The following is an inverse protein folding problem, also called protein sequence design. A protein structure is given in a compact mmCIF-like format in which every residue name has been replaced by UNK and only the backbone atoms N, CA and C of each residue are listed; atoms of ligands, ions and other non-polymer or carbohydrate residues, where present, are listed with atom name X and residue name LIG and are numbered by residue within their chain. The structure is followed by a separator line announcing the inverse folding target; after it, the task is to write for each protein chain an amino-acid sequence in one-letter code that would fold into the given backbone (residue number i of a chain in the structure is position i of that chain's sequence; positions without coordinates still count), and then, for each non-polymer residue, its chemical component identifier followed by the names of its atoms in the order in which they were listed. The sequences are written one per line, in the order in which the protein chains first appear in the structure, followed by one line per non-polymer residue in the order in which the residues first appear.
data_IF_264994144201
#
_entry.id   IF_264994144201
#
_cell.length_a   1.000
_cell.length_b   1.000
_cell.length_c   1.000
_cell.angle_alpha   90.00
_cell.angle_beta   90.00
_cell.angle_gamma   90.00
#
_symmetry.space_group_name_H-M   'P 1'
#
loop_
_entity.id
_entity.type
_entity.pdbx_description
1 polymer ?
#
# COMPACT_ATOMS: atom_id res chain seq x y z
N UNK A 1 -44.17 5.35 -33.42
CA UNK A 1 -44.74 6.11 -32.41
C UNK A 1 -42.81 6.32 -31.38
N UNK A 2 -42.50 7.37 -31.64
CA UNK A 2 -41.29 7.40 -30.64
C UNK A 2 -41.60 7.90 -29.47
N UNK A 3 -41.45 6.16 -28.37
CA UNK A 3 -42.00 6.55 -27.15
C UNK A 3 -40.58 7.29 -26.46
N UNK A 4 -41.64 8.63 -25.85
CA UNK A 4 -40.42 9.37 -25.13
C UNK A 4 -39.92 8.76 -23.94
N UNK A 5 -38.58 8.19 -23.87
CA UNK A 5 -37.82 7.87 -22.32
C UNK A 5 -38.11 8.76 -21.87
N UNK A 6 -38.77 8.32 -20.37
CA UNK A 6 -39.16 9.49 -19.52
C UNK A 6 -37.98 9.45 -18.44
N UNK A 7 -37.39 11.07 -17.79
CA UNK A 7 -35.87 11.14 -17.34
C UNK A 7 -36.18 10.53 -15.93
N UNK A 8 -37.10 10.34 -15.53
CA UNK A 8 -37.50 9.64 -14.28
C UNK A 8 -37.85 8.14 -13.78
N UNK A 9 -37.71 7.49 -12.73
CA UNK A 9 -38.85 6.48 -12.33
C UNK A 9 -39.82 6.07 -12.40
N UNK A 10 -40.55 5.43 -12.22
CA UNK A 10 -41.56 5.39 -11.90
C UNK A 10 -41.81 4.31 -11.37
N UNK A 11 -43.42 4.00 -10.62
CA UNK A 11 -43.67 2.48 -9.74
C UNK A 11 -42.81 1.43 -10.52
N UNK A 12 -43.08 1.10 -11.99
CA UNK A 12 -43.04 0.42 -13.13
C UNK A 12 -41.65 0.06 -13.81
N UNK A 13 -41.13 1.35 -14.12
CA UNK A 13 -40.22 1.44 -15.14
C UNK A 13 -38.72 2.17 -14.47
N UNK A 14 -37.85 1.84 -14.70
CA UNK A 14 -36.53 2.87 -14.28
C UNK A 14 -36.44 4.17 -15.83
N UNK A 15 -36.37 4.60 -15.43
CA UNK A 15 -36.32 6.43 -15.99
C UNK A 15 -34.67 6.62 -16.63
N UNK A 16 -34.15 6.96 -17.83
CA UNK A 16 -33.08 6.87 -18.72
C UNK A 16 -31.89 7.29 -17.77
N UNK A 17 -31.98 7.85 -17.17
CA UNK A 17 -30.86 8.74 -15.83
C UNK A 17 -30.71 7.61 -15.03
N UNK A 18 -31.38 7.26 -14.47
CA UNK A 18 -31.09 6.12 -13.60
C UNK A 18 -30.12 4.84 -14.08
N UNK A 19 -30.65 4.58 -15.39
CA UNK A 19 -30.00 3.43 -16.36
C UNK A 19 -28.72 3.85 -16.59
N UNK A 20 -28.51 5.20 -17.17
CA UNK A 20 -27.65 5.70 -17.60
C UNK A 20 -26.54 5.65 -16.27
N UNK A 21 -26.70 6.22 -14.96
CA UNK A 21 -25.21 5.65 -13.83
C UNK A 21 -25.06 4.11 -13.78
N UNK A 22 -26.44 3.53 -13.92
CA UNK A 22 -25.93 2.09 -13.54
C UNK A 22 -25.24 1.42 -14.71
N UNK A 23 -25.05 2.11 -15.82
CA UNK A 23 -24.59 1.39 -17.19
C UNK A 23 -23.06 1.58 -17.22
N UNK A 24 -22.99 3.45 -16.62
CA UNK A 24 -21.85 3.98 -16.34
C UNK A 24 -20.95 3.45 -15.65
N UNK A 25 -21.80 3.02 -14.23
CA UNK A 25 -21.13 2.25 -13.30
C UNK A 25 -20.39 1.07 -13.70
N UNK A 26 -21.67 0.30 -14.07
CA UNK A 26 -20.98 -1.04 -14.70
C UNK A 26 -19.52 -1.13 -15.51
N UNK A 27 -19.70 -0.39 -16.28
CA UNK A 27 -18.75 -0.22 -17.25
C UNK A 27 -17.40 0.26 -16.68
N UNK A 28 -17.63 1.42 -15.88
CA UNK A 28 -16.41 1.61 -15.01
C UNK A 28 -15.82 0.45 -13.60
N UNK A 29 -17.23 -0.53 -13.47
CA UNK A 29 -16.36 -1.21 -12.21
C UNK A 29 -15.47 -2.18 -13.35
N UNK A 30 -15.97 -3.00 -14.55
CA UNK A 30 -15.23 -4.03 -14.88
C UNK A 30 -13.64 -3.25 -15.06
N UNK A 31 -13.96 -1.95 -16.16
CA UNK A 31 -12.53 -1.09 -16.28
C UNK A 31 -11.85 -1.36 -14.96
N UNK A 32 -12.21 -0.56 -13.85
CA UNK A 32 -11.43 -0.76 -12.59
C UNK A 32 -10.70 -2.44 -12.40
N UNK A 33 -11.79 -3.01 -12.32
CA UNK A 33 -11.39 -4.18 -12.38
C UNK A 33 -10.21 -5.20 -12.75
N UNK A 34 -10.29 -4.94 -14.21
CA UNK A 34 -9.49 -5.26 -15.01
C UNK A 34 -7.91 -4.37 -14.86
N UNK A 35 -8.22 -2.91 -14.95
CA UNK A 35 -6.70 -2.49 -14.47
C UNK A 35 -6.01 -2.71 -13.35
N UNK A 36 -6.80 -2.76 -12.45
CA UNK A 36 -6.15 -3.29 -11.02
C UNK A 36 -5.49 -4.53 -11.00
N UNK A 37 -6.19 -5.90 -11.62
CA UNK A 37 -5.31 -6.53 -11.86
C UNK A 37 -4.12 -6.91 -13.10
N UNK A 38 -4.17 -6.20 -14.03
CA UNK A 38 -2.98 -5.97 -14.58
C UNK A 38 -2.21 -4.98 -13.95
N UNK A 39 -2.59 -3.80 -13.31
CA UNK A 39 -1.34 -3.29 -12.86
C UNK A 39 -1.15 -3.96 -11.56
N UNK A 40 -1.58 -4.91 -10.75
CA UNK A 40 -0.61 -5.65 -10.04
C UNK A 40 0.44 -6.77 -10.10
N UNK A 41 -0.04 -7.31 -10.82
CA UNK A 41 0.51 -8.37 -11.84
C UNK A 41 1.73 -7.84 -12.66
N UNK A 42 1.59 -6.44 -13.22
CA UNK A 42 2.51 -5.87 -13.90
C UNK A 42 4.01 -5.82 -13.59
N UNK A 43 5.23 -6.28 -14.41
CA UNK A 43 6.41 -6.68 -14.46
C UNK A 43 6.84 -5.08 -13.74
N UNK A 44 7.79 -5.17 -12.82
CA UNK A 44 8.72 -3.80 -12.62
C UNK A 44 9.92 -3.60 -12.38
N UNK A 45 11.00 -4.75 -13.59
CA UNK A 45 12.55 -4.77 -13.34
C UNK A 45 12.92 -3.92 -14.03
N UNK A 46 12.44 -3.67 -15.09
CA UNK A 46 12.70 -2.13 -15.90
C UNK A 46 12.02 -1.44 -16.36
N UNK A 47 12.87 -0.26 -16.31
CA UNK A 47 12.24 1.33 -16.37
C UNK A 47 11.18 1.27 -16.79
N UNK A 48 11.25 0.96 -18.00
CA UNK A 48 9.96 0.69 -19.33
C UNK A 48 8.46 0.15 -18.47
N UNK A 49 8.58 -1.07 -18.03
CA UNK A 49 7.95 -1.61 -17.21
C UNK A 49 7.33 -1.29 -16.04
N UNK A 50 8.07 -0.62 -14.93
CA UNK A 50 7.79 -0.21 -14.12
C UNK A 50 6.71 1.76 -14.55
N UNK A 51 7.32 2.13 -15.84
CA UNK A 51 6.47 3.19 -15.73
C UNK A 51 4.28 2.94 -16.60
N UNK A 52 5.13 1.84 -17.20
CA UNK A 52 4.46 0.72 -17.83
C UNK A 52 3.24 0.34 -16.30
N UNK A 53 3.59 0.08 -15.07
CA UNK A 53 3.03 -0.08 -14.20
C UNK A 53 2.35 0.90 -13.30
N UNK A 54 3.11 2.23 -13.07
CA UNK A 54 2.60 3.13 -12.83
C UNK A 54 1.65 3.92 -13.82
N UNK A 55 1.17 3.99 -14.88
CA UNK A 55 0.50 4.07 -15.97
C UNK A 55 -0.44 3.49 -15.53
N UNK A 56 -0.62 1.98 -15.47
CA UNK A 56 -1.88 1.62 -15.02
C UNK A 56 -2.27 1.52 -13.95
N UNK A 57 -1.59 2.03 -12.49
CA UNK A 57 -1.66 2.12 -11.21
C UNK A 57 -2.58 3.58 -11.40
N UNK A 58 -1.94 4.72 -11.56
CA UNK A 58 -2.59 6.06 -12.40
C UNK A 58 -3.94 6.06 -13.12
N UNK A 59 -4.67 5.53 -13.98
CA UNK A 59 -5.53 5.15 -14.68
C UNK A 59 -6.39 4.62 -13.56
N UNK A 60 -6.12 3.41 -13.14
CA UNK A 60 -6.88 2.64 -12.01
C UNK A 60 -7.84 3.42 -10.70
N UNK A 61 -6.75 4.31 -10.05
CA UNK A 61 -7.10 5.25 -9.61
C UNK A 61 -7.95 5.92 -9.91
N UNK A 62 -7.58 7.01 -10.58
CA UNK A 62 -8.44 7.76 -11.49
C UNK A 62 -9.86 7.15 -11.79
N UNK A 63 -10.09 6.11 -12.76
CA UNK A 63 -11.40 5.16 -12.95
C UNK A 63 -12.07 5.13 -11.24
N UNK A 64 -11.41 4.76 -10.43
CA UNK A 64 -11.92 4.80 -9.11
C UNK A 64 -12.32 5.64 -8.10
N UNK A 65 -11.63 6.91 -8.29
CA UNK A 65 -12.30 8.22 -8.48
C UNK A 65 -13.86 8.70 -8.61
N UNK A 66 -13.45 8.43 -10.02
CA UNK A 66 -14.29 8.74 -10.81
C UNK A 66 -16.15 7.97 -10.78
N UNK A 67 -15.83 6.32 -10.18
CA UNK A 67 -16.53 5.34 -10.12
C UNK A 67 -17.24 6.04 -8.44
N UNK A 68 -16.41 6.43 -7.45
CA UNK A 68 -16.95 6.92 -6.07
C UNK A 68 -18.09 8.32 -6.69
N UNK A 69 -17.32 9.03 -7.29
CA UNK A 69 -18.40 10.46 -7.42
C UNK A 69 -19.68 10.30 -8.19
N UNK A 70 -19.43 9.51 -9.40
CA UNK A 70 -20.58 8.80 -10.26
C UNK A 70 -21.54 8.32 -9.30
N UNK A 71 -20.86 7.21 -8.45
CA UNK A 71 -21.56 6.62 -7.09
C UNK A 71 -22.57 7.69 -6.19
N UNK A 72 -22.09 8.37 -5.94
CA UNK A 72 -22.58 9.24 -5.02
C UNK A 72 -23.92 10.09 -5.49
N UNK A 73 -23.13 10.48 -7.20
CA UNK A 73 -24.35 11.10 -7.72
C UNK A 73 -25.47 10.34 -8.19
N UNK A 74 -25.37 9.19 -8.06
CA UNK A 74 -26.61 7.92 -8.33
C UNK A 74 -27.47 7.87 -7.37
N UNK A 75 -26.57 7.71 -5.90
CA UNK A 75 -27.15 7.56 -5.05
C UNK A 75 -28.46 8.73 -4.64
N UNK A 76 -27.52 10.01 -4.52
CA UNK A 76 -27.80 11.32 -4.42
C UNK A 76 -29.60 11.13 -5.31
N UNK A 77 -29.83 10.61 -6.70
CA UNK A 77 -30.23 10.89 -7.51
C UNK A 77 -31.75 9.83 -6.99
N UNK A 78 -30.90 8.23 -6.80
CA UNK A 78 -31.42 7.31 -6.54
C UNK A 78 -32.98 7.56 -5.31
N UNK A 79 -32.03 8.37 -4.23
CA UNK A 79 -33.48 8.96 -3.02
C UNK A 79 -34.31 9.66 -3.26
N UNK A 80 -33.90 10.31 -4.29
CA UNK A 80 -34.97 10.78 -5.22
C UNK A 80 -36.08 10.77 -5.98
N UNK A 81 -35.70 9.57 -6.20
CA UNK A 81 -36.32 9.00 -7.51
C UNK A 81 -37.63 7.72 -6.65
N UNK A 82 -39.16 7.60 -7.01
CA UNK A 82 -39.94 6.35 -6.55
C UNK A 82 -38.89 5.06 -7.25
N UNK A 83 -39.02 3.97 -6.29
CA UNK A 83 -38.36 3.04 -6.47
C UNK A 83 -39.51 2.20 -7.29
N UNK A 84 -38.79 1.36 -7.97
CA UNK A 84 -39.58 0.50 -9.24
C UNK A 84 -40.05 -0.57 -8.82
N UNK A 85 -41.36 -1.24 -8.53
CA UNK A 85 -41.63 -2.34 -8.02
C UNK A 85 -40.63 -3.73 -7.43
N UNK A 86 -40.84 -4.72 -7.20
CA UNK A 86 -39.96 -5.57 -7.64
C UNK A 86 -40.84 -6.53 -8.31
N UNK A 87 -40.07 -7.44 -9.38
CA UNK A 87 -40.99 -8.56 -10.01
C UNK A 87 -41.41 -9.57 -9.56
N UNK A 88 -40.76 -9.92 -8.38
CA UNK A 88 -40.23 -11.11 -7.48
C UNK A 88 -40.51 -10.82 -6.07
N UNK A 89 -40.86 -11.63 -5.27
CA UNK A 89 -41.10 -11.76 -3.39
C UNK A 89 -40.26 -12.74 -3.06
N UNK A 90 -40.31 -13.12 -1.83
CA UNK A 90 -39.94 -14.30 -1.06
C UNK A 90 -38.54 -14.43 -0.95
N UNK A 91 -37.89 -15.64 -1.07
CA UNK A 91 -36.22 -15.62 -1.37
C UNK A 91 -35.59 -15.11 -1.76
N UNK A 92 -36.51 -14.82 -3.39
CA UNK A 92 -35.42 -14.26 -4.80
C UNK A 92 -35.51 -12.44 -4.38
N UNK A 93 -36.55 -12.28 -4.00
CA UNK A 93 -36.34 -10.46 -3.73
C UNK A 93 -35.64 -10.61 -2.93
N UNK A 94 -35.39 -11.27 -1.43
CA UNK A 94 -34.36 -10.99 -0.40
C UNK A 94 -33.01 -10.85 -0.71
N UNK A 95 -32.89 -12.23 -2.17
CA UNK A 95 -31.65 -12.05 -1.71
C UNK A 95 -30.82 -10.85 -3.07
N UNK A 96 -32.40 -10.46 -4.12
CA UNK A 96 -31.46 -9.52 -5.02
C UNK A 96 -31.28 -7.80 -4.06
N UNK A 97 -32.20 -7.82 -2.89
CA UNK A 97 -32.08 -6.78 -2.09
C UNK A 97 -30.90 -6.37 -1.63
N UNK A 98 -30.10 -7.85 -0.88
CA UNK A 98 -28.93 -8.46 -0.38
C UNK A 98 -28.41 -8.32 -0.73
N UNK A 99 -27.88 -8.63 -2.11
CA UNK A 99 -26.85 -8.19 -3.41
C UNK A 99 -26.84 -6.93 -4.03
N UNK A 100 -27.82 -6.32 -4.04
CA UNK A 100 -27.90 -4.81 -4.30
C UNK A 100 -27.42 -4.04 -2.76
N UNK A 101 -27.69 -4.48 -1.59
CA UNK A 101 -26.72 -3.76 -0.87
C UNK A 101 -25.64 -4.18 -0.59
N UNK A 102 -25.24 -4.78 -1.08
CA UNK A 102 -23.70 -5.34 -1.10
C UNK A 102 -23.08 -4.21 -1.81
N UNK A 103 -23.64 -4.02 -3.10
CA UNK A 103 -23.22 -3.55 -4.22
C UNK A 103 -22.97 -2.02 -3.91
N UNK A 104 -24.46 -1.39 -3.25
CA UNK A 104 -24.23 0.11 -2.68
C UNK A 104 -23.20 0.09 -2.14
N UNK A 105 -22.73 -0.39 -0.97
CA UNK A 105 -21.57 -0.51 -0.09
C UNK A 105 -20.38 -0.73 -0.76
N UNK A 106 -19.96 -1.25 -1.71
CA UNK A 106 -19.05 -1.83 -2.45
C UNK A 106 -18.48 -0.31 -3.13
N UNK A 107 -20.11 0.32 -3.78
CA UNK A 107 -19.54 1.59 -4.63
C UNK A 107 -18.75 2.63 -4.22
N UNK A 108 -18.82 2.60 -2.79
CA UNK A 108 -18.82 3.66 -1.43
C UNK A 108 -17.18 3.20 -1.19
N UNK A 109 -17.28 1.95 -0.54
CA UNK A 109 -16.12 1.49 0.67
C UNK A 109 -14.91 1.34 -0.07
N UNK A 110 -14.80 0.81 -1.25
CA UNK A 110 -13.96 -0.17 -2.01
C UNK A 110 -12.74 1.14 -2.57
N UNK A 111 -13.28 2.09 -3.31
CA UNK A 111 -12.54 3.56 -3.57
C UNK A 111 -12.42 4.35 -2.50
N UNK A 112 -13.14 4.61 -1.69
CA UNK A 112 -12.66 5.31 -0.50
C UNK A 112 -11.55 4.73 0.22
N UNK A 113 -11.64 3.58 0.20
CA UNK A 113 -10.38 2.80 0.91
C UNK A 113 -8.75 2.94 -0.11
N UNK A 114 -9.34 2.74 -1.52
CA UNK A 114 -8.53 3.12 -2.22
C UNK A 114 -7.70 4.14 -2.32
N UNK A 115 -8.59 5.14 -2.36
CA UNK A 115 -8.10 6.49 -2.02
C UNK A 115 -7.35 6.77 -0.76
N UNK A 116 -7.94 6.54 0.00
CA UNK A 116 -7.51 6.73 1.60
C UNK A 116 -5.65 5.64 1.83
N UNK A 117 -6.16 4.79 1.07
CA UNK A 117 -4.10 3.77 0.90
C UNK A 117 -3.71 4.78 -0.16
N UNK A 118 -4.04 5.35 -0.91
CA UNK A 118 -2.85 6.08 -1.97
C UNK A 118 -2.37 7.54 -0.88
N UNK A 119 -3.58 8.13 -0.30
CA UNK A 119 -3.45 9.28 0.82
C UNK A 119 -1.99 9.49 1.59
N UNK A 120 -2.16 8.32 2.28
CA UNK A 120 -1.17 7.65 3.41
C UNK A 120 0.07 7.16 2.94
N UNK A 121 -0.08 6.31 1.70
CA UNK A 121 1.03 6.02 0.99
C UNK A 121 2.47 6.62 0.40
N UNK A 122 3.06 6.29 0.51
CA UNK A 122 4.39 6.91 -0.42
C UNK A 122 4.66 6.13 -1.61
N UNK A 123 3.90 6.76 -2.84
CA UNK A 123 3.58 6.08 -3.55
C UNK A 123 4.34 6.51 -5.25
N UNK A 124 4.41 5.76 -6.21
CA UNK A 124 4.81 6.39 -7.26
C UNK A 124 3.97 6.49 -8.53
N UNK A 125 2.45 6.37 -8.07
CA UNK A 125 1.40 6.37 -9.38
C UNK A 125 0.72 7.96 -9.00
N UNK A 126 0.43 8.60 -9.61
CA UNK A 126 -0.27 9.69 -9.16
C UNK A 126 -2.10 8.94 -9.48
N UNK A 127 -2.54 10.08 -8.73
CA UNK A 127 -4.11 10.45 -9.08
C UNK A 127 -4.41 11.29 -10.57
N UNK A 128 -4.33 11.13 -11.69
CA UNK A 128 -5.22 12.35 -12.37
C UNK A 128 -5.91 12.76 -12.51
N UNK A 129 -6.31 13.58 -11.39
CA UNK A 129 -7.50 14.26 -11.42
C UNK A 129 -7.59 15.56 -11.79
N UNK A 130 -8.38 16.27 -13.37
CA UNK A 130 -8.18 17.18 -13.61
C UNK A 130 -8.99 18.44 -13.08
N UNK A 131 -9.48 18.58 -11.34
CA UNK A 131 -10.02 19.66 -11.06
C UNK A 131 -8.97 20.01 -9.77
N UNK A 132 -8.07 19.56 -9.80
CA UNK A 132 -7.46 20.08 -8.42
C UNK A 132 -6.88 19.08 -8.09
N UNK A 133 -6.05 19.17 -6.34
CA UNK A 133 -5.30 17.99 -5.71
C UNK A 133 -6.67 17.18 -5.18
N UNK A 134 -6.86 16.16 -4.87
CA UNK A 134 -7.92 15.72 -3.89
C UNK A 134 -7.12 15.79 -2.41
N UNK A 135 -7.87 15.70 -1.50
CA UNK A 135 -7.28 15.97 -0.14
C UNK A 135 -6.52 14.55 0.33
N UNK A 136 -5.34 15.18 1.16
CA UNK A 136 -3.96 14.49 1.64
C UNK A 136 -4.63 14.05 2.62
N UNK A 137 -3.74 12.71 3.11
CA UNK A 137 -3.40 12.44 4.69
C UNK A 137 -2.10 12.49 4.97
N UNK A 138 -1.83 12.55 6.47
CA UNK A 138 -0.36 12.19 6.70
C UNK A 138 0.05 10.48 6.38
N UNK A 139 1.66 10.85 6.07
CA UNK A 139 2.12 10.05 5.28
C UNK A 139 2.54 8.46 6.73
N UNK A 140 1.84 7.32 5.98
CA UNK A 140 1.75 6.59 7.28
C UNK A 140 1.51 5.15 6.50
N UNK A 141 3.08 4.40 6.28
CA UNK A 141 3.01 3.09 5.43
C UNK A 141 2.47 1.90 6.10
N UNK A 142 1.99 1.72 7.49
CA UNK A 142 1.85 1.24 8.05
C UNK A 142 0.02 1.07 7.95
N UNK A 143 -0.39 2.52 8.27
CA UNK A 143 -1.77 2.45 7.96
C UNK A 143 -2.10 2.58 6.05
N UNK A 144 -1.46 2.67 5.61
CA UNK A 144 -1.23 2.49 3.48
C UNK A 144 -1.68 1.06 3.90
N UNK A 145 -0.32 -0.10 4.13
CA UNK A 145 -0.49 -1.18 4.24
C UNK A 145 -1.93 -1.87 4.56
N UNK A 146 -2.32 -1.62 5.68
CA UNK A 146 -3.44 -2.03 6.42
C UNK A 146 -4.66 -1.31 5.53
N UNK A 147 -4.93 -0.12 4.65
CA UNK A 147 -5.98 -0.05 3.89
C UNK A 147 -5.76 -0.86 2.65
N UNK A 148 -4.74 -0.79 2.41
CA UNK A 148 -4.70 -1.86 1.13
C UNK A 148 -5.36 -3.45 0.46
N UNK A 149 -4.29 -3.83 2.23
CA UNK A 149 -5.77 -5.43 2.58
C UNK A 149 -6.68 -5.12 2.99
N UNK A 150 -7.41 -4.19 3.53
CA UNK A 150 -8.91 -4.10 3.77
C UNK A 150 -9.03 -3.36 2.21
N UNK A 151 -9.17 -2.85 0.79
CA UNK A 151 -9.36 -2.59 -0.13
C UNK A 151 -9.45 -4.17 -1.28
N UNK A 152 -8.48 -4.33 -1.03
CA UNK A 152 -8.64 -5.90 -1.89
C UNK A 152 -9.60 -6.82 -1.34
N UNK A 153 -9.52 -7.07 0.06
CA UNK A 153 -10.74 -7.74 0.48
C UNK A 153 -12.03 -7.23 0.47
N UNK A 154 -12.19 -5.88 0.37
CA UNK A 154 -13.70 -5.14 0.03
C UNK A 154 -13.86 -5.45 -1.71
N UNK A 155 -12.93 -5.76 -2.59
CA UNK A 155 -12.85 -5.77 -3.81
C UNK A 155 -13.30 -7.18 -3.83
N UNK A 156 -12.81 -8.21 -3.37
CA UNK A 156 -13.94 -9.75 -3.15
C UNK A 156 -14.73 -9.46 -3.40
N UNK A 157 -15.12 -8.94 -2.27
CA UNK A 157 -17.14 -8.44 -1.74
C UNK A 157 -17.59 -8.50 -2.64
N UNK A 158 -17.27 -7.66 -3.05
CA UNK A 158 -17.56 -6.74 -4.85
C UNK A 158 -17.77 -7.52 -5.71
N UNK A 159 -16.54 -8.35 -5.69
CA UNK A 159 -16.36 -9.57 -7.57
C UNK A 159 -17.63 -10.78 -7.41
N UNK A 160 -17.94 -11.23 -5.94
CA UNK A 160 -18.65 -12.00 -5.52
C UNK A 160 -20.12 -11.63 -5.84
N UNK A 161 -20.45 -10.40 -5.32
CA UNK A 161 -21.56 -9.79 -5.20
C UNK A 161 -22.04 -9.19 -6.93
N UNK A 162 -20.92 -8.98 -7.67
CA UNK A 162 -21.41 -8.66 -9.31
C UNK A 162 -21.51 -9.76 -9.95
N UNK A 163 -20.77 -11.10 -9.31
CA UNK A 163 -21.35 -12.66 -10.01
C UNK A 163 -22.53 -13.05 -9.55
N UNK A 164 -22.98 -12.69 -8.49
CA UNK A 164 -24.37 -13.06 -8.04
C UNK A 164 -25.56 -12.28 -8.88
N UNK A 165 -24.98 -10.90 -8.96
CA UNK A 165 -26.07 -9.77 -9.51
C UNK A 165 -26.28 -10.22 -11.17
N UNK A 166 -24.70 -10.56 -11.61
CA UNK A 166 -24.98 -10.92 -13.19
C UNK A 166 -25.75 -12.46 -13.23
N UNK A 167 -25.58 -13.40 -12.48
CA UNK A 167 -25.95 -14.60 -12.46
C UNK A 167 -27.34 -14.73 -12.30
N UNK A 168 -28.38 -13.75 -11.16
CA UNK A 168 -29.50 -13.58 -11.21
C UNK A 168 -30.25 -12.51 -12.63
N UNK A 169 -30.01 -11.65 -12.85
CA UNK A 169 -29.68 -11.29 -14.15
C UNK A 169 -29.99 -12.34 -15.27
N UNK A 170 -28.64 -13.51 -15.54
CA UNK A 170 -29.07 -14.45 -16.51
C UNK A 170 -30.18 -15.24 -16.01
N UNK A 171 -30.42 -15.51 -14.55
CA UNK A 171 -32.02 -16.34 -14.47
C UNK A 171 -32.92 -15.69 -15.09
N UNK A 172 -32.65 -14.63 -14.78
CA UNK A 172 -34.67 -14.08 -15.21
C UNK A 172 -34.09 -14.11 -16.69
N UNK A 173 -33.30 -13.71 -17.40
CA UNK A 173 -33.04 -13.51 -18.98
C UNK A 173 -33.48 -15.14 -19.78
N UNK A 174 -33.30 -15.93 -18.75
CA UNK A 174 -33.20 -17.43 -19.53
C UNK A 174 -33.73 -18.70 -18.88
N UNK A 175 -34.41 -18.95 -17.97
CA UNK A 175 -34.70 -19.43 -17.25
C UNK A 175 -36.64 -18.70 -17.17
N UNK A 176 -36.56 -17.40 -16.06
CA UNK A 176 -38.07 -16.96 -15.85
C UNK A 176 -38.69 -16.15 -17.15
N UNK A 177 -37.57 -15.67 -17.89
CA UNK A 177 -38.15 -15.19 -19.23
C UNK A 177 -39.07 -13.47 -19.04
N UNK A 178 -38.80 -12.84 -17.94
CA UNK A 178 -38.99 -11.61 -17.73
C UNK A 178 -38.23 -10.32 -17.85
N UNK A 179 -39.50 -9.54 -17.52
CA UNK A 179 -38.88 -8.13 -17.96
C UNK A 179 -37.66 -7.61 -16.90
N UNK A 180 -37.05 -7.99 -16.20
CA UNK A 180 -36.32 -7.52 -15.08
C UNK A 180 -34.62 -6.64 -15.59
N UNK A 181 -34.41 -7.65 -16.89
CA UNK A 181 -33.05 -7.13 -17.56
C UNK A 181 -33.81 -6.12 -18.38
N UNK A 182 -34.89 -5.98 -19.08
CA UNK A 182 -35.44 -5.03 -19.93
C UNK A 182 -35.86 -3.60 -19.17
N UNK A 183 -36.11 -3.89 -17.82
CA UNK A 183 -36.37 -2.47 -17.30
C UNK A 183 -34.80 -1.96 -17.25
N UNK A 184 -33.76 -2.55 -17.03
CA UNK A 184 -32.77 -1.41 -16.57
C UNK A 184 -32.15 -1.03 -18.23
N UNK A 185 -32.18 -2.18 -19.29
CA UNK A 185 -31.97 -1.97 -20.51
C UNK A 185 -32.44 -0.84 -21.17
N UNK A 186 -33.86 -1.38 -21.39
CA UNK A 186 -35.02 -0.08 -22.70
C UNK A 186 -35.76 0.57 -21.53
N UNK A 187 -36.10 0.47 -20.27
CA UNK A 187 -37.11 1.21 -19.92
C UNK A 187 -38.14 0.03 -19.97
N UNK A 188 -38.34 -1.18 -20.52
CA UNK A 188 -39.53 -1.75 -20.77
C UNK A 188 -40.75 -1.72 -19.38
N UNK A 189 -41.86 -1.74 -19.55
CA UNK A 189 -42.75 -1.88 -18.74
C UNK A 189 -43.04 -3.47 -18.76
N UNK A 190 -43.03 -3.89 -17.16
CA UNK A 190 -43.35 -5.20 -16.94
C UNK A 190 -44.91 -5.46 -16.96
N UNK A 191 -45.19 -6.96 -16.97
CA UNK A 191 -46.40 -6.97 -17.15
C UNK A 191 -47.74 -7.34 -15.90
N UNK A 192 -46.29 -7.68 -15.27
CA UNK A 192 -46.78 -8.20 -13.57
C UNK A 192 -46.01 -7.14 -12.43
N UNK A 193 -46.40 -7.50 -11.48
CA UNK A 193 -45.33 -6.23 -10.27
C UNK A 193 -45.80 -6.94 -8.80
N UNK A 194 -44.78 -7.31 -7.92
CA UNK A 194 -45.19 -8.32 -6.71
C UNK A 194 -45.18 -7.13 -5.91
N UNK A 195 -46.21 -7.63 -4.55
CA UNK A 195 -46.17 -6.65 -3.53
C UNK A 195 -45.45 -6.52 -2.80
N UNK A 196 -44.64 -4.74 -2.93
CA UNK A 196 -43.29 -4.81 -2.42
C UNK A 196 -43.69 -5.01 -0.54
N UNK A 197 -42.83 -5.29 -0.07
CA UNK A 197 -42.81 -5.78 1.46
C UNK A 197 -41.49 -4.87 2.17
N UNK A 198 -41.64 -3.74 2.61
CA UNK A 198 -40.36 -3.27 3.26
C UNK A 198 -39.81 -4.93 4.18
N UNK A 199 -38.45 -5.11 3.89
CA UNK A 199 -37.72 -5.78 5.05
C UNK A 199 -36.32 -5.15 5.19
N UNK A 200 -36.10 -4.76 6.60
CA UNK A 200 -35.20 -4.63 7.00
C UNK A 200 -34.13 -5.45 7.04
N UNK A 201 -34.33 -6.74 7.16
CA UNK A 201 -33.48 -8.23 7.09
C UNK A 201 -32.04 -8.55 5.97
N UNK A 202 -32.18 -8.18 4.86
CA UNK A 202 -31.36 -7.77 3.86
C UNK A 202 -30.17 -6.80 3.79
N UNK A 203 -30.76 -5.51 4.52
CA UNK A 203 -29.49 -4.41 5.22
C UNK A 203 -28.69 -5.12 6.10
N UNK A 204 -29.35 -5.78 7.15
CA UNK A 204 -28.83 -6.40 8.48
C UNK A 204 -27.88 -7.47 7.56
N UNK A 205 -28.18 -8.17 6.86
CA UNK A 205 -26.87 -9.23 6.54
C UNK A 205 -25.97 -8.98 5.56
N UNK A 206 -26.30 -7.46 4.42
CA UNK A 206 -25.47 -6.85 3.93
C UNK A 206 -24.37 -6.26 4.83
N UNK A 207 -24.77 -5.81 5.74
CA UNK A 207 -24.26 -5.10 7.41
C UNK A 207 -23.17 -5.94 7.85
N UNK A 208 -23.56 -7.26 8.34
CA UNK A 208 -22.98 -8.07 8.80
C UNK A 208 -21.74 -8.98 7.92
N UNK A 209 -21.86 -9.27 6.45
CA UNK A 209 -21.05 -8.90 5.31
C UNK A 209 -19.77 -7.94 5.55
N UNK A 210 -20.29 -7.32 5.60
CA UNK A 210 -18.90 -6.15 5.61
C UNK A 210 -18.59 -5.86 6.80
N UNK A 211 -19.03 -5.88 8.23
CA UNK A 211 -18.63 -6.37 9.75
C UNK A 211 -17.13 -7.82 9.12
N UNK A 212 -17.68 -8.91 8.70
CA UNK A 212 -16.84 -9.49 8.81
C UNK A 212 -15.80 -9.54 7.97
N UNK A 213 -15.88 -8.99 6.50
CA UNK A 213 -14.93 -8.35 5.92
C UNK A 213 -13.47 -7.34 6.60
N UNK A 214 -14.36 -6.51 7.04
CA UNK A 214 -13.43 -5.63 7.95
C UNK A 214 -12.44 -6.41 9.37
N UNK A 215 -13.18 -6.95 9.98
CA UNK A 215 -12.90 -8.01 11.48
C UNK A 215 -11.82 -9.18 10.38
N UNK A 216 -11.63 -9.62 9.18
CA UNK A 216 -11.12 -10.39 8.26
C UNK A 216 -9.83 -9.24 8.05
N UNK A 217 -9.73 -8.47 7.32
CA UNK A 217 -8.90 -7.44 6.84
C UNK A 217 -8.10 -7.01 8.45
N UNK A 218 -8.65 -6.28 9.39
CA UNK A 218 -7.90 -6.35 10.69
C UNK A 218 -7.16 -7.30 11.05
N UNK A 219 -7.53 -8.59 11.32
CA UNK A 219 -6.92 -9.66 11.61
C UNK A 219 -6.04 -10.07 10.85
N UNK A 220 -5.92 -10.09 9.32
CA UNK A 220 -4.71 -10.19 8.20
C UNK A 220 -3.78 -8.87 8.47
N UNK A 221 -4.01 -7.84 9.28
CA UNK A 221 -2.90 -6.94 9.21
C UNK A 221 -1.82 -6.90 10.35
N UNK A 222 -0.77 -7.19 10.28
CA UNK A 222 0.59 -7.28 11.22
C UNK A 222 0.16 -6.12 12.40
N UNK A 223 -0.47 -6.10 13.92
CA UNK A 223 0.15 -5.44 14.89
C UNK A 223 1.51 -4.34 14.38
N UNK A 224 0.83 -2.74 14.38
CA UNK A 224 1.78 -1.68 14.48
C UNK A 224 2.71 -2.16 15.35
N UNK A 225 4.18 -1.50 15.33
CA UNK A 225 5.39 -2.05 15.65
C UNK A 225 5.45 -2.47 17.00
N UNK A 226 5.58 -3.85 17.02
CA UNK A 226 6.92 -4.11 17.64
C UNK A 226 8.36 -3.89 16.64
N UNK A 227 8.64 -2.83 16.27
CA UNK A 227 10.58 -2.84 16.29
C UNK A 227 10.66 -3.75 16.90
N UNK A 228 11.23 -4.98 16.55
CA UNK A 228 11.80 -5.70 17.62
C UNK A 228 13.14 -5.11 17.74
N UNK A 229 13.04 -5.45 19.40
CA UNK A 229 14.37 -5.24 19.97
C UNK A 229 15.58 -5.23 19.24
N UNK A 230 16.66 -4.53 18.83
CA UNK A 230 17.52 -4.75 17.88
C UNK A 230 18.03 -6.03 18.41
N UNK A 231 17.92 -7.88 17.66
CA UNK A 231 17.74 -8.32 18.37
C UNK A 231 19.39 -9.19 18.42
N UNK A 232 20.04 -8.67 19.31
CA UNK A 232 21.37 -9.53 20.00
C UNK A 232 21.72 -10.84 19.40
N UNK A 233 22.12 -11.05 18.28
CA UNK A 233 22.90 -12.63 18.15
C UNK A 233 24.38 -11.89 17.66
N UNK A 234 24.93 -11.76 18.77
CA UNK A 234 26.52 -11.19 18.79
C UNK A 234 26.75 -11.59 17.57
N UNK A 235 27.63 -10.39 16.84
CA UNK A 235 28.52 -10.51 15.39
C UNK A 235 29.82 -10.84 16.32
N UNK A 236 30.43 -11.58 15.82
CA UNK A 236 32.25 -12.43 16.56
C UNK A 236 32.90 -11.63 16.62
N UNK A 237 32.72 -10.09 16.76
CA UNK A 237 33.77 -9.47 17.43
C UNK A 237 33.88 -8.91 19.00
N UNK A 238 34.88 -8.04 19.15
CA UNK A 238 34.86 -7.66 20.58
C UNK A 238 34.33 -6.15 20.60
N UNK A 239 33.50 -6.38 22.00
CA UNK A 239 31.96 -5.07 21.51
C UNK A 239 32.60 -4.86 23.15
N UNK A 240 33.04 -3.39 23.44
CA UNK A 240 32.88 -2.31 24.51
C UNK A 240 31.68 -1.75 25.13
N UNK A 241 30.86 -1.33 23.60
CA UNK A 241 29.30 -0.96 23.53
C UNK A 241 28.43 -1.54 23.44
N UNK A 242 27.05 -1.94 23.97
CA UNK A 242 25.90 -2.46 23.46
C UNK A 242 25.03 -1.79 23.30
N UNK A 243 24.07 -1.58 21.90
CA UNK A 243 23.19 -1.09 21.81
C UNK A 243 21.73 -1.26 21.91
N UNK A 244 21.72 -0.33 22.56
CA UNK A 244 20.12 -0.65 23.76
C UNK A 244 18.65 -0.07 22.46
N UNK A 245 18.91 0.69 21.60
CA UNK A 245 17.77 1.55 21.00
C UNK A 245 18.53 1.90 19.83
N UNK A 246 18.00 2.11 18.26
CA UNK A 246 18.44 2.26 17.26
C UNK A 246 17.80 2.31 16.02
N UNK A 247 17.77 3.59 14.86
CA UNK A 247 17.25 2.93 13.50
C UNK A 247 18.38 3.09 12.49
N UNK A 248 18.06 2.27 10.98
CA UNK A 248 18.65 2.60 10.45
C UNK A 248 18.11 2.67 9.10
N UNK A 249 18.10 4.05 8.47
CA UNK A 249 16.63 4.43 7.80
C UNK A 249 17.64 4.18 6.50
N UNK A 250 16.71 4.52 5.11
CA UNK A 250 17.15 4.75 3.80
C UNK A 250 16.34 6.00 3.35
N UNK A 251 16.42 6.65 2.46
CA UNK A 251 15.76 7.47 1.84
C UNK A 251 16.17 7.09 0.19
N UNK A 252 15.57 7.28 -1.00
CA UNK A 252 15.49 7.46 -2.25
C UNK A 252 14.45 7.83 -3.08
N UNK A 253 14.80 8.62 -3.99
CA UNK A 253 13.85 9.34 -4.97
C UNK A 253 13.33 8.60 -5.71
N UNK A 254 11.83 8.50 -5.98
CA UNK A 254 11.25 7.54 -7.27
C UNK A 254 10.31 8.17 -8.00
N UNK A 255 10.06 8.17 -8.91
CA UNK A 255 9.18 9.35 -10.21
C UNK A 255 9.12 10.88 -8.97
N UNK A 256 10.04 11.54 -8.82
CA UNK A 256 10.41 12.26 -8.12
C UNK A 256 9.51 12.74 -7.00
N UNK A 257 9.21 11.57 -6.19
CA UNK A 257 9.03 11.91 -4.39
C UNK A 257 9.74 10.89 -3.72
N UNK A 258 10.05 11.62 -2.51
CA UNK A 258 11.30 10.87 -1.98
C UNK A 258 10.28 9.76 -1.18
N UNK A 259 10.85 8.41 -1.09
CA UNK A 259 10.25 7.02 -0.58
C UNK A 259 11.70 6.92 1.05
N UNK A 260 10.94 6.84 1.75
CA UNK A 260 11.48 6.79 3.30
C UNK A 260 11.17 5.04 3.42
N UNK A 261 12.30 4.40 4.28
CA UNK A 261 11.90 3.48 4.60
C UNK A 261 13.17 3.04 5.97
N UNK A 262 13.23 1.24 6.91
CA UNK A 262 14.23 1.06 7.74
C UNK A 262 14.38 -0.60 7.27
N UNK A 263 15.56 -0.64 8.14
CA UNK A 263 15.84 -2.53 7.94
C UNK A 263 15.58 -2.03 9.79
N UNK A 264 14.49 -3.46 9.68
CA UNK A 264 14.23 -4.00 11.22
C UNK A 264 15.33 -4.83 11.79
N UNK A 265 16.19 -5.47 11.10
CA UNK A 265 16.98 -6.87 11.45
C UNK A 265 18.64 -6.42 10.79
N UNK A 266 19.31 -5.68 11.99
CA UNK A 266 20.71 -4.78 12.00
C UNK A 266 21.43 -5.16 13.44
N UNK A 267 22.62 -4.96 13.11
CA UNK A 267 23.10 -5.52 14.43
C UNK A 267 24.75 -4.55 14.03
N UNK A 268 25.13 -4.07 15.57
CA UNK A 268 26.75 -3.24 15.73
C UNK A 268 27.57 -3.97 16.61
N UNK A 269 28.40 -4.76 16.23
CA UNK A 269 29.62 -4.92 17.45
C UNK A 269 30.59 -3.86 17.41
N UNK A 270 30.84 -3.16 18.77
CA UNK A 270 31.38 -1.45 18.36
C UNK A 270 32.21 -1.89 19.69
N UNK A 271 33.13 -1.48 19.29
CA UNK A 271 34.55 -1.20 20.33
C UNK A 271 35.01 0.48 20.11
N UNK A 272 35.04 1.04 21.45
CA UNK A 272 35.65 2.07 20.95
C UNK A 272 35.94 2.82 22.91
N UNK A 273 37.18 4.11 22.02
CA UNK A 273 37.58 4.72 23.04
C UNK A 273 37.92 5.93 23.12
N UNK A 274 37.55 7.27 23.80
CA UNK A 274 37.69 8.22 23.72
C UNK A 274 39.42 9.08 23.81
N UNK A 275 40.01 7.78 23.84
CA UNK A 275 41.72 8.36 23.75
C UNK A 275 42.03 7.22 22.56
N UNK A 276 42.90 7.93 21.38
CA UNK A 276 43.16 7.15 19.96
C UNK A 276 43.90 5.91 20.62
N UNK A 277 43.60 4.92 20.03
CA UNK A 277 44.76 3.77 20.38
C UNK A 277 46.14 4.15 19.75
N UNK A 278 47.26 3.16 19.67
CA UNK A 278 48.11 3.59 19.20
C UNK A 278 48.50 3.77 17.54
N UNK A 279 47.40 3.01 16.82
CA UNK A 279 47.22 3.04 15.69
C UNK A 279 46.53 4.76 15.23
N UNK A 280 46.16 5.56 16.06
CA UNK A 280 45.83 6.56 16.10
C UNK A 280 43.83 6.67 15.38
N UNK A 281 43.65 5.17 15.25
CA UNK A 281 42.16 5.43 15.74
C UNK A 281 41.34 4.98 17.02
N UNK A 282 40.12 5.22 17.35
CA UNK A 282 39.19 5.54 18.33
C UNK A 282 38.76 4.30 18.32
N UNK A 283 38.89 3.13 17.64
CA UNK A 283 38.39 1.35 17.81
C UNK A 283 38.19 1.06 16.72
N UNK A 284 36.86 -0.05 16.46
CA UNK A 284 36.27 -0.37 15.31
C UNK A 284 34.80 -0.79 15.34
N UNK A 285 34.18 -0.78 14.32
CA UNK A 285 32.95 -0.94 13.87
C UNK A 285 32.63 -1.83 13.36
N UNK A 286 31.81 -3.01 13.55
CA UNK A 286 31.29 -4.33 12.50
C UNK A 286 29.66 -3.97 12.69
N UNK A 287 29.26 -3.79 11.43
CA UNK A 287 27.99 -3.64 11.38
C UNK A 287 27.58 -5.44 10.60
N UNK A 288 26.12 -5.92 10.55
CA UNK A 288 25.86 -7.01 9.95
C UNK A 288 24.08 -6.43 10.11
N UNK A 289 23.80 -6.01 8.48
CA UNK A 289 21.84 -5.74 8.21
C UNK A 289 21.63 -7.09 7.36
N UNK A 290 20.28 -7.34 8.00
CA UNK A 290 19.69 -8.45 7.60
C UNK A 290 19.07 -7.55 5.80
N UNK A 291 19.31 -7.77 4.74
CA UNK A 291 18.69 -6.71 3.53
C UNK A 291 17.10 -7.17 3.13
N UNK A 292 16.87 -7.72 3.92
CA UNK A 292 15.47 -8.95 3.57
C UNK A 292 14.11 -8.05 4.70
N UNK A 293 14.86 -7.34 5.49
CA UNK A 293 14.29 -6.60 6.73
C UNK A 293 13.96 -5.42 6.37
N UNK A 294 14.51 -5.08 5.22
CA UNK A 294 14.15 -3.53 4.30
C UNK A 294 12.37 -3.22 4.32
N UNK A 295 11.58 -2.85 4.97
CA UNK A 295 10.67 -1.59 4.71
C UNK A 295 10.84 -0.46 3.75
N UNK A 296 10.35 -0.20 2.70
CA UNK A 296 10.38 0.92 1.97
C UNK A 296 9.24 0.83 1.37
N UNK A 297 8.15 1.48 2.41
CA UNK A 297 6.91 1.75 1.99
C UNK A 297 6.42 0.98 0.61
N UNK A 298 5.42 1.18 -0.37
CA UNK A 298 5.17 0.42 -1.65
C UNK A 298 5.85 -0.16 -2.26
N UNK A 299 7.11 0.60 -2.30
CA UNK A 299 8.18 -0.21 -3.38
C UNK A 299 9.12 -1.51 -2.20
N UNK A 300 8.74 -1.93 -1.10
CA UNK A 300 9.79 -3.06 -0.15
C UNK A 300 9.73 -3.90 -1.29
N UNK A 301 8.84 -4.31 -1.90
CA UNK A 301 9.29 -5.76 -2.70
C UNK A 301 10.17 -5.41 -4.16
N UNK A 302 10.29 -4.35 -4.75
CA UNK A 302 11.04 -3.80 -5.31
C UNK A 302 12.91 -3.65 -4.97
N UNK A 303 12.87 -2.92 -4.05
CA UNK A 303 14.14 -2.91 -3.39
C UNK A 303 14.72 -3.89 -2.65
N UNK A 304 14.05 -5.38 -2.35
CA UNK A 304 14.89 -6.05 -2.27
C UNK A 304 14.90 -7.42 -3.17
N UNK A 305 13.73 -6.75 -4.24
CA UNK A 305 14.32 -7.85 -5.33
C UNK A 305 15.68 -8.42 -6.34
N UNK A 306 16.14 -9.26 -7.32
CA UNK A 306 16.95 -9.29 -7.62
C UNK A 306 17.99 -8.12 -8.33
N UNK A 307 17.23 -7.53 -8.78
CA UNK A 307 17.58 -5.87 -9.50
C UNK A 307 18.41 -5.10 -8.65
N UNK A 308 18.19 -5.07 -7.29
CA UNK A 308 18.24 -4.24 -6.29
C UNK A 308 19.45 -4.96 -5.32
N UNK A 309 18.31 -5.06 -4.30
CA UNK A 309 19.25 -5.51 -2.72
C UNK A 309 19.92 -7.31 -2.78
N UNK A 310 18.57 -7.84 -4.28
CA UNK A 310 19.37 -9.14 -4.38
C UNK A 310 18.60 -9.84 -2.81
N UNK A 311 17.92 -9.43 -2.05
CA UNK A 311 18.33 -10.23 -0.58
C UNK A 311 17.79 -11.67 -0.22
N UNK A 312 17.18 -12.10 -1.58
CA UNK A 312 17.62 -13.99 -0.98
C UNK A 312 18.91 -14.78 -1.95
N UNK A 313 19.58 -14.18 -2.48
CA UNK A 313 20.79 -14.07 -2.44
C UNK A 313 21.92 -13.62 -2.17
N UNK A 314 21.83 -12.53 -1.57
CA UNK A 314 23.04 -11.86 -0.82
C UNK A 314 21.97 -11.35 0.37
N UNK A 315 21.52 -11.79 1.14
CA UNK A 315 20.71 -12.18 2.91
C UNK A 315 21.27 -11.09 3.99
N UNK A 316 22.63 -10.52 3.57
CA UNK A 316 23.10 -10.35 4.69
C UNK A 316 24.30 -8.81 3.88
N UNK A 317 24.27 -7.53 4.48
CA UNK A 317 25.24 -6.31 4.30
C UNK A 317 26.28 -6.40 5.14
N UNK A 318 27.29 -5.99 5.19
CA UNK A 318 28.51 -5.70 6.06
C UNK A 318 29.20 -4.44 5.74
N UNK A 319 29.36 -3.55 6.93
CA UNK A 319 30.34 -2.72 7.18
C UNK A 319 31.32 -2.92 7.80
N UNK A 320 32.56 -2.36 7.55
CA UNK A 320 34.01 -2.83 8.79
C UNK A 320 34.53 -1.80 8.45
N UNK A 321 34.32 -1.22 9.88
CA UNK A 321 35.08 0.54 9.69
C UNK A 321 36.61 0.35 11.19
N UNK A 322 37.23 1.20 11.09
CA UNK A 322 38.10 1.96 11.84
C UNK A 322 37.45 3.50 12.75
N UNK A 323 37.11 3.57 13.64
CA UNK A 323 36.68 4.75 14.16
C UNK A 323 38.12 6.05 14.15
N UNK A 324 37.59 7.28 14.04
CA UNK A 324 38.89 7.99 14.48
C UNK A 324 38.16 9.36 14.52
N UNK A 325 38.43 10.10 15.07
CA UNK A 325 37.85 11.59 15.44
C UNK A 325 38.64 12.32 14.03
N UNK A 326 37.00 13.40 14.04
CA UNK A 326 37.90 14.22 12.72
C UNK A 326 36.95 15.77 12.88
N UNK A 327 37.30 16.52 12.97
CA UNK A 327 36.95 17.72 13.39
C UNK A 327 36.36 17.68 14.88
N UNK A 328 34.85 18.21 15.01
CA UNK A 328 33.84 17.97 16.28
C UNK A 328 33.48 16.48 16.19
N UNK A 329 33.53 15.72 15.43
CA UNK A 329 32.91 14.20 15.70
C UNK A 329 34.04 13.55 15.45
N UNK A 330 33.14 12.47 14.55
CA UNK A 330 34.15 10.83 14.64
C UNK A 330 33.82 10.90 12.88
N UNK A 331 34.62 9.80 12.42
CA UNK A 331 34.36 9.31 11.03
C UNK A 331 34.61 7.55 11.41
N UNK A 332 33.77 6.57 10.74
CA UNK A 332 33.65 5.39 10.42
C UNK A 332 34.30 5.21 8.92
N UNK A 333 35.86 5.07 9.12
CA UNK A 333 36.46 4.46 8.11
C UNK A 333 36.77 3.21 7.43
N UNK A 334 36.11 2.82 6.23
CA UNK A 334 36.60 1.36 6.25
C UNK A 334 35.46 0.63 4.93
N UNK A 335 34.88 0.02 4.65
CA UNK A 335 34.23 -0.68 3.57
C UNK A 335 33.33 -1.54 3.63
N UNK A 336 32.31 -1.04 2.82
CA UNK A 336 31.00 -1.74 2.80
C UNK A 336 30.59 -2.78 1.78
N UNK A 337 30.06 -3.58 2.20
CA UNK A 337 29.99 -4.86 1.48
C UNK A 337 28.53 -5.20 1.44
N UNK A 338 27.89 -5.12 0.13
CA UNK A 338 26.53 -4.60 -0.09
C UNK A 338 26.48 -5.87 -1.84
N UNK A 339 25.98 -6.70 -1.50
CA UNK A 339 25.06 -7.46 -2.83
C UNK A 339 26.61 -7.99 -3.73
N UNK A 340 27.24 -8.52 -2.62
CA UNK A 340 29.00 -8.76 -2.74
C UNK A 340 29.82 -8.27 -3.76
N UNK A 341 29.60 -7.13 -3.95
CA UNK A 341 30.16 -5.91 -3.81
C UNK A 341 30.67 -4.96 -2.83
N UNK A 342 32.25 -5.16 -2.81
CA UNK A 342 32.70 -4.58 -1.83
C UNK A 342 33.47 -2.79 -1.63
N UNK A 343 33.02 -1.91 -1.39
CA UNK A 343 33.64 -0.44 -1.39
C UNK A 343 34.00 0.10 -0.20
N UNK A 344 35.19 1.01 -0.93
CA UNK A 344 35.14 1.97 0.37
C UNK A 344 34.05 2.93 1.05
N UNK A 345 34.09 3.05 2.03
CA UNK A 345 32.93 3.86 2.41
C UNK A 345 33.76 4.53 3.55
N UNK A 346 33.50 6.27 3.51
CA UNK A 346 33.73 7.04 5.09
C UNK A 346 32.39 7.71 5.67
N UNK A 347 31.63 7.41 6.98
CA UNK A 347 30.72 6.87 7.04
C UNK A 347 30.71 8.54 8.64
N UNK A 348 30.86 9.96 8.54
CA UNK A 348 30.60 10.47 9.18
C UNK A 348 29.58 10.53 10.27
N UNK A 349 29.98 10.46 11.68
CA UNK A 349 28.60 10.78 12.46
C UNK A 349 29.12 12.11 13.91
N UNK A 350 28.37 12.08 14.28
CA UNK A 350 28.32 12.98 15.99
C UNK A 350 27.85 12.07 16.78
N UNK A 351 29.02 12.07 18.33
CA UNK A 351 28.54 11.13 18.83
C UNK A 351 28.46 11.72 20.61
N UNK A 352 27.56 11.90 21.31
CA UNK A 352 27.58 12.89 22.61
C UNK A 352 27.44 11.76 24.04
N UNK A 353 28.56 11.57 24.55
CA UNK A 353 29.00 11.17 25.50
C UNK A 353 28.33 11.18 27.00
N UNK A 354 28.14 10.61 27.74
CA UNK A 354 27.44 10.89 29.39
C UNK A 354 27.75 10.24 30.31
N UNK A 355 28.73 9.89 30.57
CA UNK A 355 29.33 8.65 31.42
C UNK A 355 29.48 7.19 30.33
N UNK A 356 28.04 6.29 30.99
CA UNK A 356 28.25 4.95 30.00
C UNK A 356 27.22 5.36 28.79
N UNK A 357 26.84 6.23 28.49
CA UNK A 357 25.53 6.22 27.71
C UNK A 357 26.73 7.20 26.54
N UNK A 358 26.25 6.92 24.93
CA UNK A 358 26.04 7.37 24.33
C UNK A 358 25.11 7.49 23.52
N UNK A 359 24.73 8.79 22.45
CA UNK A 359 24.00 8.86 21.31
C UNK A 359 24.80 9.37 20.45
N UNK A 360 24.85 8.26 19.50
CA UNK A 360 25.39 8.84 18.11
C UNK A 360 24.53 8.60 16.79
N UNK A 361 24.63 9.71 15.88
CA UNK A 361 23.58 10.17 14.92
C UNK A 361 24.53 10.16 13.67
N UNK A 362 24.64 9.55 12.33
CA UNK A 362 25.32 9.82 11.25
C UNK A 362 24.30 9.79 10.05
N UNK A 363 24.98 10.28 9.23
CA UNK A 363 24.18 10.16 7.33
C UNK A 363 25.41 10.20 6.39
N UNK A 364 25.28 9.23 5.67
CA UNK A 364 25.90 9.34 4.44
C UNK A 364 25.01 8.93 2.97
N UNK A 365 24.92 9.55 1.72
CA UNK A 365 24.61 9.21 0.94
C UNK A 365 25.63 8.27 -0.22
N UNK A 366 24.95 7.33 -0.66
CA UNK A 366 25.17 5.90 -1.28
C UNK A 366 25.22 6.06 -3.25
N UNK A 367 25.62 5.93 -4.02
CA UNK A 367 25.25 5.56 -5.17
C UNK A 367 24.94 4.21 -5.65
N UNK A 368 23.57 3.70 -5.89
CA UNK A 368 23.10 2.40 -5.78
C UNK A 368 23.72 1.61 -7.01
N UNK A 369 24.35 3.07 -8.33
CA UNK A 369 25.00 1.71 -9.42
C UNK A 369 26.11 1.50 -8.78
N UNK A 370 27.10 1.63 -7.90
CA UNK A 370 28.17 1.43 -7.38
C UNK A 370 28.68 -0.14 -7.12
N UNK A 371 26.94 -0.66 -6.49
CA UNK A 371 26.49 -2.11 -6.56
C UNK A 371 25.83 -2.84 -7.44
N UNK A 372 25.68 -2.11 -8.52
CA UNK A 372 25.10 -2.94 -9.93
C UNK A 372 23.58 -2.81 -9.47
N UNK A 373 23.18 -2.20 -8.86
CA UNK A 373 21.72 -1.68 -8.91
C UNK A 373 20.68 -1.36 -9.16
N UNK A 374 20.18 -1.67 -10.06
CA UNK A 374 19.07 -1.28 -11.15
C UNK A 374 19.69 -0.50 -12.25
N UNK A 375 20.54 -1.44 -13.20
CA UNK A 375 20.99 -0.73 -14.56
C UNK A 375 20.37 -0.83 -15.80
N UNK A 376 19.07 -1.62 -15.21
CA UNK A 376 17.98 -1.05 -16.53
C UNK A 376 17.55 0.10 -16.15
N UNK A 377 17.50 1.18 -15.38
CA UNK A 377 17.10 2.32 -15.12
C UNK A 377 18.28 3.60 -15.84
N UNK A 378 18.03 4.19 -17.19
CA UNK A 378 19.00 4.83 -17.57
C UNK A 378 19.42 6.30 -17.12
N UNK A 379 18.15 6.15 -16.37
CA UNK A 379 18.01 8.14 -15.66
C UNK A 379 17.36 8.10 -14.03
N UNK A 380 17.30 9.14 -13.32
CA UNK A 380 16.88 8.49 -12.53
C UNK A 380 15.20 9.40 -12.58
N UNK A 381 15.05 9.38 -13.43
CA UNK A 381 13.43 9.96 -13.72
C UNK A 381 12.53 9.19 -13.09
N UNK A 382 12.47 7.53 -13.04
CA UNK A 382 11.89 6.79 -12.24
C UNK A 382 12.58 6.41 -11.24
N UNK A 383 13.70 6.03 -10.68
CA UNK A 383 14.62 5.99 -9.47
C UNK A 383 15.90 6.15 -9.51
N UNK A 384 15.81 7.22 -8.13
CA UNK A 384 16.88 8.03 -8.37
C UNK A 384 18.53 6.96 -7.93
N UNK A 385 19.17 7.41 -8.03
CA UNK A 385 20.60 6.64 -7.97
C UNK A 385 20.91 7.36 -6.71
N UNK A 386 21.02 8.56 -5.81
CA UNK A 386 21.27 8.65 -4.87
C UNK A 386 20.39 7.76 -4.03
N UNK A 387 20.90 6.75 -2.73
CA UNK A 387 20.30 6.65 -1.77
C UNK A 387 21.14 7.65 -0.40
N UNK A 388 20.56 8.02 0.34
CA UNK A 388 20.43 8.46 1.49
C UNK A 388 20.42 7.18 2.83
N UNK A 389 21.48 7.24 3.40
CA UNK A 389 21.16 6.39 4.92
C UNK A 389 21.71 7.10 5.74
N UNK A 390 20.69 6.67 6.94
CA UNK A 390 20.41 7.56 8.21
C UNK A 390 20.64 6.09 9.95
N UNK A 391 21.64 6.64 10.15
CA UNK A 391 21.84 5.79 11.28
C UNK A 391 21.81 7.20 12.51
N UNK A 392 20.73 6.73 13.77
CA UNK A 392 20.58 7.03 15.00
C UNK A 392 20.56 6.13 16.21
N UNK A 393 21.28 5.78 16.61
CA UNK A 393 21.42 5.04 18.05
C UNK A 393 21.87 5.42 19.52
N UNK A 394 21.40 4.70 20.18
CA UNK A 394 21.96 4.91 22.05
C UNK A 394 22.46 3.39 22.23
N UNK A 395 23.62 3.55 22.42
CA UNK A 395 24.23 2.54 23.71
C UNK A 395 24.47 2.62 24.84
N UNK A 396 25.34 1.54 25.39
CA UNK A 396 25.79 1.73 26.74
C UNK A 396 26.96 0.30 26.77
N UNK A 397 27.95 1.26 27.69
CA UNK A 397 29.07 0.45 27.49
C UNK A 397 28.67 -0.83 28.90
N UNK A 398 29.47 -1.88 27.89
CA UNK A 398 29.05 -3.38 28.50
C UNK A 398 29.55 -3.54 30.05
N UNK A 399 30.22 -3.02 30.66
CA UNK A 399 30.82 -2.96 32.19
C UNK A 399 28.83 -2.56 32.84
N UNK A 400 28.57 -1.63 32.05
CA UNK A 400 27.46 -1.18 33.23
C UNK A 400 25.94 -1.63 33.17
N UNK A 401 25.86 -2.95 32.64
CA UNK A 401 24.84 -4.59 32.20
C UNK A 401 24.55 -5.40 33.25
N UNK A 402 26.17 -5.28 33.96
CA UNK A 402 25.95 -6.43 35.18
C UNK A 402 25.24 -6.17 36.06
N UNK A 403 24.62 -4.96 36.34
CA UNK A 403 24.74 -4.19 37.74
C UNK A 403 23.64 -4.07 38.01
N UNK A 404 22.48 -4.46 37.24
CA UNK A 404 21.17 -4.61 36.98
C UNK A 404 20.39 -5.60 37.85
#
# INVERSE_FOLDING_TARGET
MIRRTEATNTEATYGWVERAFHWSIAVLILTALVLGKLASDAPYASDAELSRKAFLFSFHKTVGVTIFLVALARIVWAVSQPRPKPLHGGIEGFAAAAVHWLLYGSLVLVPLLGWAHHATSQGFAPIWWPYGVLPDLPKDPVLSERLGILHVIFVRVLVVSLLLHIAGTLKHIVIDRDKTFARMWSGAEPETLSAARPHVLPVAVAGTVWAIALGVGLALTPPEGTAAPAGSTAVGGASNWTVEEGTLSISVTQMGSAVTGSFADWQAAIDFDETPLTDGTNGTVEVSVATGSLTLGSVSTQATSADFLSSEAFPTATFDAAIRAEGEGYVADGTLDLRGVTIPLVMPFTLDLEGDRAVMAGQVMLDRRDFGMGETYPDESSVGFGVTVDVALTAVRSDAVTDR
#
